data_IF_261914991764
#
_entry.id   IF_261914991764
#
_cell.length_a   1.000
_cell.length_b   1.000
_cell.length_c   1.000
_cell.angle_alpha   90.00
_cell.angle_beta   90.00
_cell.angle_gamma   90.00
#
_symmetry.space_group_name_H-M   'P 1'
#
loop_
_entity.id
_entity.type
_entity.pdbx_description
1 polymer ?
#
# COMPACT_ATOMS: atom_id res chain seq x y z
N UNK A 1 10.64 -3.58 4.09
CA UNK A 1 10.68 -2.20 4.16
C UNK A 1 11.48 -1.50 3.66
N UNK A 2 10.77 -0.28 3.22
CA UNK A 2 11.79 0.78 2.28
C UNK A 2 11.63 2.09 2.97
N UNK A 3 12.36 3.05 3.37
CA UNK A 3 13.23 4.35 4.05
C UNK A 3 13.58 5.07 2.40
N UNK A 4 12.69 5.51 1.75
CA UNK A 4 13.64 6.29 0.93
C UNK A 4 13.21 7.69 0.71
N UNK A 5 13.87 8.81 -0.15
CA UNK A 5 13.84 10.24 -0.02
C UNK A 5 11.88 10.47 -0.62
N UNK A 6 11.49 9.83 -1.26
CA UNK A 6 10.23 9.60 -2.01
C UNK A 6 9.00 9.10 -1.00
N UNK A 7 9.36 8.04 -0.35
CA UNK A 7 7.87 7.11 0.74
C UNK A 7 9.17 6.30 1.55
N UNK A 8 8.26 6.40 2.79
CA UNK A 8 8.52 5.20 3.40
C UNK A 8 7.64 4.20 3.59
N UNK A 9 8.05 2.91 3.86
CA UNK A 9 7.16 1.85 3.32
C UNK A 9 7.17 0.94 4.94
N UNK A 10 6.36 0.53 5.39
CA UNK A 10 6.73 -0.10 6.75
C UNK A 10 5.63 -1.15 6.61
N UNK A 11 6.13 -2.33 7.04
CA UNK A 11 5.19 -3.84 7.18
C UNK A 11 5.32 -3.62 8.64
N UNK A 12 3.95 -4.51 8.88
CA UNK A 12 3.64 -5.23 10.60
C UNK A 12 2.14 -5.86 10.20
N UNK A 13 3.00 -7.26 11.59
CA UNK A 13 1.62 -7.87 11.49
C UNK A 13 0.08 -7.83 12.29
N UNK A 14 -1.15 -7.39 12.21
CA UNK A 14 -1.84 -7.53 13.15
C UNK A 14 -2.94 -8.98 13.00
N UNK A 15 -3.36 -9.56 13.77
CA UNK A 15 -4.22 -10.26 13.73
C UNK A 15 -3.91 -11.61 13.25
N UNK A 16 -2.67 -11.91 13.06
CA UNK A 16 -1.78 -13.19 11.89
C UNK A 16 -1.80 -12.42 10.38
N UNK A 17 -2.27 -10.90 9.96
CA UNK A 17 -2.63 -10.20 8.60
C UNK A 17 -1.92 -9.31 8.17
N UNK A 18 -1.29 -9.95 7.69
CA UNK A 18 -0.12 -8.72 6.65
C UNK A 18 -0.18 -7.51 6.81
N UNK A 19 0.05 -6.08 7.01
CA UNK A 19 -0.40 -5.18 6.72
C UNK A 19 0.68 -3.75 6.10
N UNK A 20 0.34 -3.28 5.28
CA UNK A 20 1.33 -2.19 4.99
C UNK A 20 0.93 -0.81 4.51
N UNK A 21 1.96 -0.08 5.39
CA UNK A 21 1.37 1.51 5.34
C UNK A 21 2.90 2.02 4.48
N UNK A 22 2.12 3.34 4.50
CA UNK A 22 2.93 3.64 3.14
C UNK A 22 3.01 5.54 3.58
N UNK A 23 4.29 6.52 4.12
CA UNK A 23 3.87 7.41 4.33
C UNK A 23 4.91 8.55 2.91
N UNK A 24 4.02 9.13 2.43
CA UNK A 24 4.69 10.20 1.01
C UNK A 24 5.44 11.19 1.74
N UNK A 25 6.52 11.23 1.22
CA UNK A 25 7.73 12.54 1.89
C UNK A 25 7.83 13.51 0.49
N UNK A 26 7.43 13.03 -0.67
CA UNK A 26 7.15 14.17 -1.89
C UNK A 26 5.93 14.28 -2.42
N UNK A 27 6.14 15.20 -3.16
CA UNK A 27 4.49 15.12 -3.94
C UNK A 27 4.52 14.17 -5.22
N UNK A 28 2.90 13.81 -4.70
CA UNK A 28 3.23 12.52 -5.97
C UNK A 28 2.18 12.75 -7.72
N UNK A 29 2.03 14.43 -6.90
CA UNK A 29 1.77 15.05 -8.79
C UNK A 29 2.71 15.04 -9.82
N UNK A 30 4.26 14.68 -9.18
CA UNK A 30 5.13 14.61 -10.32
C UNK A 30 5.48 13.45 -10.98
N UNK A 31 5.14 12.90 -12.18
CA UNK A 31 4.91 11.65 -13.12
C UNK A 31 5.57 10.74 -12.52
N UNK A 32 7.47 11.82 -12.48
CA UNK A 32 8.61 10.49 -11.95
C UNK A 32 8.26 10.36 -10.78
N UNK A 33 8.11 11.10 -9.95
CA UNK A 33 8.26 10.57 -7.90
C UNK A 33 7.01 9.28 -8.06
N UNK A 34 5.75 9.76 -9.13
CA UNK A 34 4.58 8.44 -9.05
C UNK A 34 5.16 7.28 -9.77
N UNK A 35 5.65 7.17 -10.81
CA UNK A 35 6.21 6.08 -11.25
C UNK A 35 7.57 5.70 -10.54
N UNK A 36 8.08 6.04 -9.82
CA UNK A 36 9.44 5.37 -8.64
C UNK A 36 8.33 4.73 -7.85
N UNK A 37 7.24 5.52 -7.17
CA UNK A 37 7.03 4.86 -6.03
C UNK A 37 6.11 3.36 -6.45
N UNK A 38 5.64 3.48 -7.71
CA UNK A 38 4.96 2.28 -8.24
C UNK A 38 5.81 1.26 -8.68
N UNK A 39 7.01 1.61 -8.81
CA UNK A 39 7.84 0.37 -9.36
C UNK A 39 8.62 -0.18 -7.93
N UNK A 40 8.81 0.65 -6.44
CA UNK A 40 9.22 0.76 -5.12
C UNK A 40 8.05 -0.39 -4.90
N UNK A 41 6.86 -0.41 -5.26
CA UNK A 41 5.68 -1.33 -4.20
C UNK A 41 5.76 -2.37 -5.26
N UNK A 42 5.62 -2.49 -6.36
CA UNK A 42 5.89 -3.76 -7.37
C UNK A 42 6.85 -4.54 -6.80
N UNK A 43 8.24 -4.15 -6.79
CA UNK A 43 9.23 -4.58 -6.13
C UNK A 43 8.94 -5.37 -5.04
N UNK A 44 8.84 -4.78 -4.27
CA UNK A 44 8.34 -5.06 -2.54
C UNK A 44 7.01 -6.46 -2.63
N UNK A 45 6.25 -5.85 -3.38
CA UNK A 45 4.85 -7.07 -3.31
C UNK A 45 5.81 -8.36 -4.15
N UNK A 46 6.34 -8.22 -5.08
CA UNK A 46 7.40 -9.60 -5.60
C UNK A 46 7.92 -10.12 -4.53
N UNK A 47 8.70 -9.46 -3.71
CA UNK A 47 9.22 -9.90 -3.04
C UNK A 47 8.39 -10.85 -1.91
N UNK A 48 7.71 -10.21 -1.31
CA UNK A 48 6.32 -10.75 -0.13
C UNK A 48 6.13 -11.78 -0.73
N UNK A 49 5.98 -11.99 -2.45
CA UNK A 49 4.99 -12.80 -3.10
C UNK A 49 6.70 -14.28 -2.81
N UNK A 50 7.67 -13.90 -2.99
CA UNK A 50 8.57 -14.75 -3.04
C UNK A 50 8.75 -15.62 -1.61
N UNK A 51 8.76 -14.84 -0.51
CA UNK A 51 8.45 -15.22 0.48
C UNK A 51 7.24 -16.15 1.25
N UNK A 52 6.17 -16.88 0.08
CA UNK A 52 5.19 -17.37 0.48
C UNK A 52 4.33 -16.28 0.88
N UNK A 53 4.43 -14.47 1.01
CA UNK A 53 3.04 -13.82 1.38
C UNK A 53 2.24 -14.33 0.31
N UNK A 54 1.16 -14.42 0.92
CA UNK A 54 -0.64 -14.63 -0.18
C UNK A 54 -1.06 -13.70 -0.67
N UNK A 55 -1.21 -12.71 0.13
CA UNK A 55 -2.11 -11.22 0.58
C UNK A 55 -1.71 -10.39 1.75
N UNK A 56 -1.53 -8.43 1.04
CA UNK A 56 -1.82 -7.81 2.04
C UNK A 56 -2.76 -6.74 2.21
N UNK A 57 -2.82 -6.27 3.41
CA UNK A 57 -4.04 -5.18 3.71
C UNK A 57 -3.36 -3.84 3.44
N UNK A 58 -4.38 -3.27 3.47
CA UNK A 58 -3.27 -1.32 3.84
C UNK A 58 -5.10 -0.56 4.27
N UNK A 59 -5.35 0.22 4.36
CA UNK A 59 -5.76 1.11 5.11
C UNK A 59 -5.89 2.68 4.00
N UNK A 60 -7.20 3.37 3.50
CA UNK A 60 -7.33 4.33 2.48
C UNK A 60 -8.10 5.14 3.11
N UNK A 61 -7.55 6.34 3.62
CA UNK A 61 -8.56 7.70 4.20
C UNK A 61 -9.04 8.51 3.53
N UNK A 62 -8.83 8.73 2.30
CA UNK A 62 -9.25 9.49 0.95
C UNK A 62 -9.76 9.11 -0.41
N UNK A 63 -10.41 9.54 -1.11
CA UNK A 63 -10.67 9.00 -2.43
C UNK A 63 -9.29 8.98 -3.16
N UNK A 64 -8.45 9.88 -2.92
CA UNK A 64 -7.61 10.06 -3.72
C UNK A 64 -6.61 8.50 -3.65
N UNK A 65 -6.62 8.13 -2.22
CA UNK A 65 -5.51 6.90 -1.78
C UNK A 65 -6.47 5.41 -2.56
N UNK A 66 -7.58 5.71 -2.40
CA UNK A 66 -8.31 4.50 -2.31
C UNK A 66 -8.20 4.41 -4.23
N UNK A 67 -8.20 5.65 -4.92
CA UNK A 67 -7.62 5.31 -6.10
C UNK A 67 -6.55 4.86 -6.66
N UNK A 68 -5.37 5.23 -5.85
CA UNK A 68 -3.62 4.98 -5.77
C UNK A 68 -3.56 3.80 -5.62
N UNK A 69 -4.11 3.18 -4.70
CA UNK A 69 -4.03 1.90 -3.86
C UNK A 69 -4.78 0.71 -5.07
N UNK A 70 -5.81 1.11 -5.97
CA UNK A 70 -6.38 0.56 -7.22
C UNK A 70 -5.47 0.61 -8.26
N UNK A 71 -4.89 1.35 -8.30
CA UNK A 71 -3.81 1.38 -9.59
C UNK A 71 -2.71 0.68 -9.05
N UNK A 72 -2.28 -0.12 -7.91
CA UNK A 72 -1.21 -0.69 -7.59
C UNK A 72 -1.70 -2.48 -7.59
N UNK A 73 -3.59 -2.53 -7.57
CA UNK A 73 -4.16 -3.71 -7.33
C UNK A 73 -5.03 -4.29 -6.59
N UNK A 74 -4.80 -3.17 -5.33
CA UNK A 74 -5.73 -3.06 -4.34
C UNK A 74 -7.22 -3.14 -4.71
N UNK A 75 -7.84 -3.74 -3.53
CA UNK A 75 -9.29 -4.34 -4.00
C UNK A 75 -9.84 -3.43 -2.53
N UNK A 76 -11.02 -2.77 -2.73
CA UNK A 76 -11.79 -2.06 -1.50
C UNK A 76 -12.15 -3.67 -0.67
N UNK A 77 -12.45 -3.75 0.55
CA UNK A 77 -12.96 -4.96 1.23
C UNK A 77 -13.46 -5.07 1.99
N UNK A 78 -13.66 -3.50 3.06
CA UNK A 78 -15.04 -2.94 3.83
C UNK A 78 -14.33 -1.44 4.62
N UNK A 79 -14.78 -1.49 5.51
CA UNK A 79 -14.92 0.08 6.02
C UNK A 79 -14.48 -0.09 7.36
N UNK A 80 -13.79 0.35 8.52
CA UNK A 80 -13.53 0.35 10.14
C UNK A 80 -14.50 1.09 10.54
N UNK A 81 -15.28 0.74 11.28
CA UNK A 81 -16.06 0.80 12.43
C UNK A 81 -16.18 2.11 12.62
N UNK A 82 -15.12 2.66 12.81
CA UNK A 82 -15.47 4.43 12.74
C UNK A 82 -15.63 5.09 11.22
N UNK A 83 -16.01 4.17 10.26
CA UNK A 83 -16.03 4.69 9.03
C UNK A 83 -15.13 5.83 8.27
N UNK A 84 -14.06 6.17 8.74
CA UNK A 84 -12.81 6.79 8.29
C UNK A 84 -11.64 6.53 7.15
N UNK A 85 -11.78 4.83 7.35
CA UNK A 85 -10.39 4.29 6.66
C UNK A 85 -11.75 3.15 6.12
N UNK A 86 -11.08 2.75 4.79
CA UNK A 86 -11.30 1.92 3.89
C UNK A 86 -10.30 0.76 3.95
N UNK A 87 -11.04 -0.36 4.10
CA UNK A 87 -9.77 -1.49 4.22
C UNK A 87 -9.54 -2.22 3.03
N UNK A 88 -8.62 -2.53 2.31
CA UNK A 88 -7.93 -3.09 1.09
C UNK A 88 -7.03 -3.79 1.12
N UNK A 89 -7.26 -4.93 0.18
CA UNK A 89 -6.67 -5.81 -0.21
C UNK A 89 -6.16 -6.33 -1.19
N UNK A 90 -5.00 -6.89 -1.76
CA UNK A 90 -4.00 -7.41 -2.74
C UNK A 90 -3.83 -9.06 -2.45
N UNK A 91 -4.46 -9.49 -3.40
CA UNK A 91 -3.44 -10.80 -3.60
C UNK A 91 -2.88 -10.89 -4.55
N UNK A 92 -1.51 -11.65 -3.66
CA UNK A 92 0.07 -11.62 -4.38
C UNK A 92 -0.38 -12.78 -5.32
#
# INVERSE_FOLDING_TARGET
MYDGPEVKVSLYTFNSVLWITAEYRKDLHSTHNYLKVIGIALELFQALKDKGVERVYCTAETPAEIKFNETLGFELEGTLVNGRHEIMVKEL
#
